data_IF_933550971328
#
_entry.id   IF_933550971328
#
_cell.length_a   1.000
_cell.length_b   1.000
_cell.length_c   1.000
_cell.angle_alpha   90.00
_cell.angle_beta   90.00
_cell.angle_gamma   90.00
#
_symmetry.space_group_name_H-M   'P 1'
#
loop_
_entity.id
_entity.type
_entity.pdbx_description
1 polymer ?
#
# COMPACT_ATOMS: atom_id res chain seq x y z
N UNK A 1 11.55 -6.42 -3.27
CA UNK A 1 12.43 -5.08 -3.29
C UNK A 1 14.20 -5.27 -3.77
N UNK A 2 14.78 -5.13 -4.32
CA UNK A 2 15.89 -5.42 -4.90
C UNK A 2 17.58 -5.90 -3.93
N UNK A 3 18.43 -6.03 -4.50
CA UNK A 3 19.23 -6.45 -3.46
C UNK A 3 19.41 -5.30 -2.74
N UNK A 4 19.76 -4.30 -3.19
CA UNK A 4 20.21 -2.97 -2.09
C UNK A 4 18.94 -2.29 -1.14
N UNK A 5 17.79 -3.23 -1.13
CA UNK A 5 16.70 -2.70 -0.15
C UNK A 5 16.01 -1.36 -0.78
N UNK A 6 15.78 -1.40 -2.11
CA UNK A 6 15.05 -0.69 -3.04
C UNK A 6 13.81 -0.93 -3.41
N UNK A 7 12.58 -0.59 -2.92
CA UNK A 7 11.06 -0.86 -3.49
C UNK A 7 11.46 -1.18 -5.24
N UNK A 8 10.74 -1.88 -5.54
CA UNK A 8 10.91 -2.23 -6.78
C UNK A 8 9.94 -1.92 -7.52
N UNK A 9 8.68 -2.06 -6.84
CA UNK A 9 6.85 -2.12 -6.66
C UNK A 9 6.31 -2.25 -5.44
N UNK A 10 5.22 -1.30 -5.33
CA UNK A 10 4.34 -1.49 -4.41
C UNK A 10 2.57 -1.89 -5.13
N UNK A 11 2.45 -2.96 -4.31
CA UNK A 11 0.85 -3.27 -5.27
C UNK A 11 -0.31 -3.54 -3.96
N UNK A 12 -1.36 -2.47 -4.62
CA UNK A 12 -2.22 -2.42 -3.32
C UNK A 12 -3.16 -3.76 -3.58
N UNK A 13 -3.38 -4.37 -2.32
CA UNK A 13 -4.02 -5.55 -2.64
C UNK A 13 -5.45 -5.27 -1.93
N UNK A 14 -6.85 -6.24 -1.57
CA UNK A 14 -7.91 -5.63 -0.73
C UNK A 14 -8.07 -6.95 -0.54
N UNK A 15 -9.44 -7.08 0.75
CA UNK A 15 -9.82 -8.32 1.27
C UNK A 15 -8.87 -9.31 1.67
N UNK A 16 -8.10 -9.26 2.45
CA UNK A 16 -6.68 -9.69 2.93
C UNK A 16 -7.18 -10.76 4.16
N UNK A 17 -7.41 -12.08 4.08
CA UNK A 17 -7.39 -12.66 5.70
C UNK A 17 -6.58 -13.96 5.58
N UNK A 18 -6.38 -14.41 6.73
CA UNK A 18 -5.63 -15.99 6.66
C UNK A 18 -6.91 -16.98 7.23
N UNK A 19 -6.76 -17.56 5.82
CA UNK A 19 -7.56 -19.36 5.90
C UNK A 19 -6.64 -20.43 5.67
N UNK A 20 -7.12 -21.48 6.58
CA UNK A 20 -6.05 -22.59 6.25
C UNK A 20 -4.67 -22.46 6.50
N UNK A 21 -4.37 -20.95 7.33
CA UNK A 21 -2.63 -20.95 7.33
C UNK A 21 -2.02 -20.36 6.56
N UNK A 22 -2.33 -19.95 4.90
CA UNK A 22 -2.40 -19.53 3.92
C UNK A 22 -3.14 -18.01 4.07
N UNK A 23 -2.19 -16.88 3.59
CA UNK A 23 -2.54 -15.32 3.71
C UNK A 23 -2.93 -15.20 2.08
N UNK A 24 -4.59 -15.24 1.99
CA UNK A 24 -5.06 -14.79 0.99
C UNK A 24 -5.76 -13.21 0.97
N UNK A 25 -5.65 -13.11 -0.58
CA UNK A 25 -6.20 -11.81 -0.66
C UNK A 25 -7.33 -11.57 -2.42
N UNK A 26 -7.94 -10.69 -1.94
CA UNK A 26 -9.03 -10.60 -3.17
C UNK A 26 -10.26 -11.79 -3.02
N UNK A 27 -10.44 -11.75 -1.39
CA UNK A 27 -11.49 -13.34 -1.47
C UNK A 27 -12.81 -11.94 -1.65
N UNK A 28 -13.47 -12.67 -2.47
CA UNK A 28 -14.89 -12.16 -2.26
C UNK A 28 -15.04 -10.93 -3.38
N UNK A 29 -14.43 -10.76 -4.39
CA UNK A 29 -14.01 -9.83 -5.51
C UNK A 29 -14.32 -10.73 -6.80
N UNK A 30 -14.11 -9.64 -7.28
CA UNK A 30 -13.84 -9.84 -9.53
C UNK A 30 -12.61 -10.05 -9.54
N UNK A 31 -11.71 -9.41 -8.24
CA UNK A 31 -10.79 -9.08 -9.33
C UNK A 31 -9.77 -10.84 -8.82
N UNK A 32 -8.42 -10.48 -9.34
CA UNK A 32 -7.78 -12.50 -9.56
C UNK A 32 -7.19 -12.77 -8.30
N UNK A 33 -7.75 -13.56 -7.77
CA UNK A 33 -7.77 -14.48 -6.72
C UNK A 33 -5.68 -14.65 -6.15
N UNK A 34 -5.66 -14.73 -5.00
CA UNK A 34 -3.77 -14.86 -4.51
C UNK A 34 -3.58 -15.08 -4.07
N UNK A 35 -2.08 -15.74 -3.47
CA UNK A 35 -1.75 -15.73 -2.17
C UNK A 35 -0.21 -14.88 -2.15
N UNK A 36 0.00 -14.96 -0.43
CA UNK A 36 1.32 -13.93 -0.12
C UNK A 36 1.60 -14.83 0.57
N UNK A 37 3.30 -15.03 1.00
CA UNK A 37 3.61 -15.50 1.76
C UNK A 37 3.83 -14.41 3.28
N UNK A 38 3.47 -15.45 4.34
CA UNK A 38 3.29 -14.99 6.04
C UNK A 38 4.20 -13.51 6.19
N UNK A 39 5.38 -13.97 5.55
CA UNK A 39 6.49 -12.42 5.87
C UNK A 39 6.80 -11.74 4.56
N UNK A 40 5.46 -11.73 3.80
CA UNK A 40 6.08 -10.77 2.90
C UNK A 40 5.81 -9.21 3.19
N UNK A 41 6.88 -8.49 2.92
CA UNK A 41 6.67 -7.20 3.18
C UNK A 41 5.40 -6.36 3.17
N UNK A 42 5.03 -5.60 3.60
CA UNK A 42 3.62 -5.12 3.76
C UNK A 42 3.77 -2.83 3.81
N UNK A 43 3.54 -2.33 3.12
CA UNK A 43 3.51 -0.89 3.13
C UNK A 43 2.29 -0.71 4.30
N UNK A 44 2.75 -0.15 5.10
CA UNK A 44 1.83 0.71 6.27
C UNK A 44 1.41 1.91 5.78
N UNK A 45 1.39 2.27 4.30
CA UNK A 45 1.47 3.70 3.53
C UNK A 45 2.64 4.91 4.52
N UNK A 46 3.03 4.19 4.72
CA UNK A 46 4.43 5.68 5.54
C UNK A 46 5.85 6.03 4.94
N UNK A 47 5.64 6.83 4.55
CA UNK A 47 6.48 7.76 3.54
C UNK A 47 7.65 8.67 3.91
N UNK A 48 8.73 8.48 3.77
CA UNK A 48 9.28 9.63 3.48
C UNK A 48 10.32 10.18 1.97
N UNK A 49 9.36 11.19 1.78
CA UNK A 49 10.25 11.50 0.28
C UNK A 49 10.65 12.89 -0.11
N UNK A 50 11.10 13.13 -0.51
CA UNK A 50 11.60 14.17 -0.94
C UNK A 50 10.68 15.61 -1.85
N UNK A 51 10.73 16.79 -1.37
CA UNK A 51 9.45 17.65 -2.00
C UNK A 51 8.97 17.53 -3.32
N UNK A 52 10.21 17.22 -4.17
CA UNK A 52 10.05 16.67 -5.58
C UNK A 52 8.73 15.81 -6.31
N UNK A 53 8.53 14.95 -5.21
CA UNK A 53 7.54 13.69 -5.42
C UNK A 53 5.64 14.98 -5.63
N UNK A 54 5.92 16.11 -4.98
CA UNK A 54 4.57 17.01 -5.08
C UNK A 54 4.42 17.22 -6.55
N UNK A 55 5.23 17.64 -7.47
CA UNK A 55 5.04 17.84 -9.03
C UNK A 55 4.72 16.24 -9.86
N UNK A 56 5.26 15.25 -9.36
CA UNK A 56 4.78 13.79 -9.55
C UNK A 56 3.62 14.07 -9.33
N UNK A 57 2.98 14.11 -8.08
CA UNK A 57 1.63 14.08 -7.49
C UNK A 57 0.96 14.88 -8.36
N UNK A 58 1.12 15.98 -8.35
CA UNK A 58 0.01 16.77 -9.28
C UNK A 58 0.23 16.53 -11.03
N UNK A 59 1.30 15.76 -11.44
CA UNK A 59 1.16 15.23 -13.00
C UNK A 59 -0.05 14.49 -13.13
N UNK A 60 0.15 13.47 -12.19
CA UNK A 60 -0.49 11.91 -11.64
C UNK A 60 -1.52 12.35 -11.73
N UNK A 61 -2.77 13.11 -10.09
CA UNK A 61 -3.35 13.79 -10.30
C UNK A 61 -4.13 14.72 -11.14
N UNK A 62 -3.49 15.50 -12.39
CA UNK A 62 -4.21 15.90 -13.62
C UNK A 62 -4.72 14.86 -14.35
N UNK A 63 -3.83 13.82 -15.03
CA UNK A 63 -4.02 12.53 -15.79
C UNK A 63 -5.06 11.58 -15.03
N UNK A 64 -5.04 11.52 -13.78
CA UNK A 64 -6.40 11.06 -13.21
C UNK A 64 -7.67 11.48 -12.85
N UNK A 65 -7.70 12.57 -12.81
CA UNK A 65 -8.86 13.37 -13.30
C UNK A 65 -9.38 13.28 -14.79
N UNK A 66 -8.55 13.63 -15.60
CA UNK A 66 -9.41 13.27 -17.08
C UNK A 66 -9.49 12.08 -17.65
N UNK A 67 -8.95 11.08 -17.36
CA UNK A 67 -9.37 9.81 -17.78
C UNK A 67 -10.43 9.13 -16.74
N UNK A 68 -10.75 9.39 -15.45
CA UNK A 68 -11.88 9.19 -14.49
C UNK A 68 -12.88 10.67 -14.36
N UNK A 69 -12.77 11.12 -15.26
CA UNK A 69 -14.08 12.03 -15.17
C UNK A 69 -15.54 11.70 -14.95
N UNK A 70 -15.59 10.45 -15.45
CA UNK A 70 -17.54 10.08 -15.22
C UNK A 70 -17.26 8.94 -14.35
N UNK A 71 -16.64 9.12 -13.36
CA UNK A 71 -16.19 7.58 -12.56
C UNK A 71 -16.83 8.11 -10.90
N UNK A 72 -17.74 8.73 -10.43
CA UNK A 72 -17.78 9.14 -9.34
C UNK A 72 -17.10 8.68 -8.25
N UNK A 73 -16.86 7.27 -8.34
CA UNK A 73 -16.17 6.54 -7.29
C UNK A 73 -14.92 6.54 -7.71
N UNK A 74 -13.97 7.08 -8.16
CA UNK A 74 -12.80 6.81 -8.35
C UNK A 74 -11.81 7.14 -7.24
N UNK A 75 -10.99 6.33 -7.12
CA UNK A 75 -10.01 6.73 -6.24
C UNK A 75 -8.17 7.03 -6.75
N UNK A 76 -7.79 8.17 -6.32
CA UNK A 76 -6.14 8.60 -6.47
C UNK A 76 -5.79 8.85 -5.58
N UNK A 77 -4.86 7.03 -5.44
CA UNK A 77 -3.97 6.49 -4.63
C UNK A 77 -2.64 7.11 -4.79
N UNK A 78 -1.79 7.68 -3.61
CA UNK A 78 -0.38 8.14 -3.73
C UNK A 78 0.49 7.39 -4.27
N UNK A 79 0.48 5.91 -3.73
CA UNK A 79 1.13 4.28 -4.04
C UNK A 79 1.54 4.20 -5.61
N UNK A 80 0.19 4.77 -6.19
CA UNK A 80 0.19 4.36 -7.98
C UNK A 80 1.33 5.22 -8.42
N UNK A 81 1.42 6.58 -8.21
CA UNK A 81 2.28 7.72 -8.53
C UNK A 81 3.56 7.44 -7.96
N UNK A 82 3.58 7.00 -6.76
CA UNK A 82 4.60 6.76 -6.35
C UNK A 82 5.71 5.46 -7.38
N UNK A 83 4.67 4.44 -7.22
CA UNK A 83 4.69 3.50 -8.20
C UNK A 83 5.36 3.71 -9.58
N UNK A 84 4.61 4.83 -10.25
CA UNK A 84 4.48 5.50 -11.65
C UNK A 84 6.14 5.30 -11.88
N UNK A 85 7.17 6.71 -10.65
CA UNK A 85 7.87 7.45 -10.40
C UNK A 85 8.82 6.83 -10.57
N UNK A 86 8.66 5.38 -9.73
CA UNK A 86 9.63 4.36 -9.36
C UNK A 86 10.05 3.32 -11.07
N UNK A 87 8.93 3.03 -11.63
CA UNK A 87 9.45 2.01 -13.03
C UNK A 87 9.45 2.95 -13.55
N UNK A 88 9.50 4.36 -13.94
CA UNK A 88 9.84 5.50 -14.76
C UNK A 88 11.62 5.78 -14.60
N UNK A 89 12.26 5.09 -13.86
CA UNK A 89 13.77 5.35 -13.38
C UNK A 89 14.18 7.01 -12.68
N UNK A 90 12.72 7.41 -12.18
CA UNK A 90 13.01 8.90 -12.07
C UNK A 90 13.50 9.03 -10.34
N UNK A 91 13.43 7.49 -9.35
CA UNK A 91 13.29 7.54 -7.81
C UNK A 91 13.76 6.55 -8.05
N UNK A 92 14.70 6.62 -6.55
CA UNK A 92 14.80 5.19 -6.00
C UNK A 92 13.95 5.41 -4.45
N UNK A 93 13.23 4.41 -4.02
CA UNK A 93 13.20 4.51 -2.54
C UNK A 93 13.75 3.04 -2.08
N UNK A 94 14.20 3.32 -1.06
CA UNK A 94 14.92 3.03 0.22
C UNK A 94 13.54 2.38 0.91
N UNK A 95 13.80 0.98 1.42
CA UNK A 95 12.78 0.28 2.40
C UNK A 95 13.78 0.09 3.47
N UNK A 96 13.04 0.84 5.01
CA UNK A 96 13.48 1.18 6.58
C UNK A 96 12.35 -0.44 6.65
N UNK A 97 13.19 -1.26 7.13
CA UNK A 97 12.66 -2.09 8.31
C UNK A 97 11.87 -2.01 9.60
N UNK A 98 11.51 -1.83 10.18
CA UNK A 98 11.02 -1.77 11.39
C UNK A 98 10.66 -3.17 12.07
N UNK A 99 11.15 -3.26 13.89
CA UNK A 99 10.65 -4.47 14.26
C UNK A 99 9.65 -4.11 15.05
N UNK A 100 8.65 -3.20 15.06
CA UNK A 100 7.46 -2.86 15.91
C UNK A 100 5.96 -3.52 15.01
N UNK A 101 5.51 -3.60 15.94
CA UNK A 101 4.37 -4.06 15.08
C UNK A 101 3.06 -3.31 15.27
N UNK A 102 2.73 -3.13 13.82
CA UNK A 102 1.72 -2.13 13.64
C UNK A 102 0.26 -2.78 13.78
N UNK A 103 -0.13 -1.78 14.97
CA UNK A 103 -1.74 -1.97 15.18
C UNK A 103 -2.80 -1.28 14.41
N UNK A 104 -4.14 -1.26 14.81
CA UNK A 104 -4.94 -0.12 13.90
C UNK A 104 -6.18 -0.46 14.21
N UNK A 105 -7.25 -0.03 13.93
CA UNK A 105 -8.29 -0.53 13.73
C UNK A 105 -9.04 -0.44 12.13
N UNK A 106 -9.33 -1.99 11.85
CA UNK A 106 -9.69 -1.66 11.01
C UNK A 106 -11.66 -2.70 10.87
N UNK A 107 -11.90 -3.54 11.77
CA UNK A 107 -13.12 -3.75 12.15
C UNK A 107 -13.34 -3.22 13.42
N UNK A 108 -14.43 -3.25 13.66
CA UNK A 108 -15.30 -3.02 15.11
C UNK A 108 -14.65 -3.29 16.29
N UNK A 109 -14.35 -5.10 15.96
CA UNK A 109 -13.88 -6.17 16.53
C UNK A 109 -12.12 -5.56 17.12
N UNK A 110 -11.16 -4.81 16.05
CA UNK A 110 -10.03 -4.66 16.40
C UNK A 110 -9.87 -3.68 17.57
N UNK A 111 -11.26 -2.91 18.04
CA UNK A 111 -11.13 -1.77 18.96
C UNK A 111 -9.83 -1.90 20.10
N UNK A 112 -10.64 -3.59 21.03
CA UNK A 112 -10.14 -3.68 22.33
C UNK A 112 -8.69 -3.97 21.69
N UNK A 113 -7.75 -4.90 21.41
CA UNK A 113 -6.65 -4.81 20.65
C UNK A 113 -5.87 -3.86 20.67
N UNK A 114 -6.61 -2.64 20.23
CA UNK A 114 -5.80 -1.35 19.69
C UNK A 114 -5.35 -0.41 21.08
N UNK A 115 -7.03 -0.52 22.01
CA UNK A 115 -6.47 0.23 23.22
C UNK A 115 -5.57 -0.70 24.25
N UNK A 116 -5.36 -2.13 24.37
CA UNK A 116 -4.66 -2.50 24.50
C UNK A 116 -2.86 -2.24 24.48
N UNK A 117 -2.98 -2.39 23.20
CA UNK A 117 -1.73 -1.71 22.65
C UNK A 117 -1.09 -0.55 23.38
N UNK A 118 -2.05 0.26 23.21
CA UNK A 118 -1.43 1.82 23.62
C UNK A 118 -1.23 2.17 25.01
N UNK A 119 -1.83 1.13 25.93
CA UNK A 119 -1.74 0.99 27.29
C UNK A 119 -0.67 0.30 28.00
N UNK A 120 -0.10 -0.18 27.30
CA UNK A 120 0.82 -1.77 27.51
C UNK A 120 1.87 -1.18 27.77
#
# INVERSE_FOLDING_TARGET
MDAESNLIVVIKRTKMAVQKGIVNFTIGTEEPFGTLDRNASVSMNYWGLHPEIFEQIEKGLHNFMKLNANNPTAECYIQSTVRDVIVGGQMTVRIIPINDNWFGVTYKQDKPMAINAINA
#
